data_IF_144291408662
#
_entry.id   IF_144291408662
#
_cell.length_a   1.000
_cell.length_b   1.000
_cell.length_c   1.000
_cell.angle_alpha   90.00
_cell.angle_beta   90.00
_cell.angle_gamma   90.00
#
_symmetry.space_group_name_H-M   'P 1'
#
loop_
_entity.id
_entity.type
_entity.pdbx_description
1 polymer ?
#
# COMPACT_ATOMS: atom_id res chain seq x y z
N UNK A 1 1.28 15.71 5.68
CA UNK A 1 1.14 13.76 5.82
C UNK A 1 2.06 13.72 7.12
N UNK A 2 3.34 13.86 6.90
CA UNK A 2 4.53 14.00 8.41
C UNK A 2 3.85 13.97 9.72
N UNK A 3 2.83 15.39 9.74
CA UNK A 3 2.62 15.31 11.25
C UNK A 3 1.25 14.88 11.30
N UNK A 4 0.25 13.83 10.60
CA UNK A 4 -0.10 12.42 10.96
C UNK A 4 0.65 11.32 10.80
N UNK A 5 1.68 11.31 10.36
CA UNK A 5 2.51 10.11 10.79
C UNK A 5 2.99 10.37 12.58
N UNK A 6 3.16 11.60 13.04
CA UNK A 6 3.14 11.71 14.19
C UNK A 6 2.22 11.91 15.01
N UNK A 7 1.02 11.88 14.67
CA UNK A 7 0.23 11.83 15.45
C UNK A 7 -0.39 10.15 15.47
N UNK A 8 -0.23 9.52 14.30
CA UNK A 8 -0.19 8.01 14.63
C UNK A 8 0.92 7.11 15.53
N UNK A 9 2.02 7.47 15.34
CA UNK A 9 3.01 7.23 16.38
C UNK A 9 2.56 7.61 17.96
N UNK A 10 1.92 8.65 18.11
CA UNK A 10 1.82 8.92 19.63
C UNK A 10 0.01 7.72 19.94
N UNK A 11 -0.49 7.48 18.69
CA UNK A 11 -2.18 6.48 19.19
C UNK A 11 -1.73 5.24 19.44
N UNK A 12 -0.27 4.64 18.34
CA UNK A 12 -0.33 3.25 18.86
C UNK A 12 0.61 3.44 20.12
N UNK A 13 1.83 4.52 20.84
CA UNK A 13 1.83 4.40 22.10
C UNK A 13 0.85 4.55 23.12
N UNK A 14 -0.30 4.70 22.88
CA UNK A 14 -1.40 5.51 23.90
C UNK A 14 -2.06 4.02 23.87
N UNK A 15 -1.74 2.90 23.28
CA UNK A 15 -2.26 1.37 23.33
C UNK A 15 -1.46 0.96 24.47
N UNK A 16 -0.01 1.03 25.28
CA UNK A 16 0.71 0.95 26.12
C UNK A 16 0.02 1.38 27.71
N UNK A 17 -0.83 2.18 27.80
CA UNK A 17 -1.45 3.07 28.82
C UNK A 17 -2.60 1.83 29.08
N UNK A 18 -3.57 1.95 27.70
CA UNK A 18 -4.87 0.65 27.86
C UNK A 18 -4.47 -1.20 28.65
N UNK A 19 -3.20 -1.32 28.29
CA UNK A 19 -2.26 -2.34 28.42
C UNK A 19 -1.96 -2.31 29.89
N UNK A 20 -1.88 -1.43 30.48
CA UNK A 20 -1.74 -1.72 32.10
C UNK A 20 -2.85 -1.94 33.06
N UNK A 21 -3.60 -1.86 32.43
CA UNK A 21 -5.08 -3.09 33.32
C UNK A 21 -4.88 -4.37 32.64
N UNK A 22 -5.31 -5.12 34.11
CA UNK A 22 -5.42 -6.53 34.52
C UNK A 22 -6.71 -6.83 33.19
N UNK A 23 -6.42 -7.95 32.62
CA UNK A 23 -8.02 -8.56 32.01
C UNK A 23 -9.21 -8.67 33.27
N UNK A 24 -9.10 -9.36 34.42
CA UNK A 24 -9.38 -8.83 35.48
C UNK A 24 -10.32 -7.73 36.00
N UNK A 25 -9.78 -7.02 35.77
CA UNK A 25 -10.52 -5.32 36.23
C UNK A 25 -11.01 -4.97 35.06
N UNK A 26 -10.71 -5.07 34.08
CA UNK A 26 -11.70 -4.96 32.72
C UNK A 26 -12.79 -5.65 32.67
N UNK A 27 -12.57 -6.90 33.63
CA UNK A 27 -13.94 -7.79 33.20
C UNK A 27 -15.07 -7.03 34.53
N UNK A 28 -14.81 -6.37 35.27
CA UNK A 28 -15.68 -6.04 36.35
C UNK A 28 -16.66 -5.01 36.00
N UNK A 29 -16.13 -4.52 34.99
CA UNK A 29 -17.29 -3.22 34.40
C UNK A 29 -17.41 -3.59 32.78
N UNK A 30 -16.79 -4.17 32.32
CA UNK A 30 -17.14 -4.92 30.93
C UNK A 30 -18.55 -4.82 30.23
N UNK A 31 -19.21 -5.31 31.22
CA UNK A 31 -20.91 -5.17 30.96
C UNK A 31 -21.58 -4.16 31.15
N UNK A 32 -21.15 -2.86 31.74
CA UNK A 32 -21.49 -1.48 31.48
C UNK A 32 -21.12 -1.05 30.27
N UNK A 33 -20.72 -1.67 29.17
CA UNK A 33 -20.09 -1.15 27.94
C UNK A 33 -20.93 -1.85 27.01
N UNK A 34 -22.05 -2.88 26.84
CA UNK A 34 -22.62 -3.14 26.29
C UNK A 34 -23.85 -2.62 25.66
N UNK A 35 -24.09 -2.22 24.95
CA UNK A 35 -23.63 -3.17 23.29
C UNK A 35 -22.22 -2.13 23.04
N UNK A 36 -21.87 -1.16 23.17
CA UNK A 36 -20.74 0.03 22.54
C UNK A 36 -19.78 -0.93 21.99
N UNK A 37 -19.53 -0.27 21.24
CA UNK A 37 -18.08 -0.58 20.62
C UNK A 37 -17.54 -0.20 19.32
N UNK A 38 -16.13 -0.34 19.54
CA UNK A 38 -15.35 0.30 18.37
C UNK A 38 -15.78 0.56 17.06
N UNK A 39 -16.84 -0.39 16.89
CA UNK A 39 -17.52 -0.31 15.43
C UNK A 39 -18.52 0.59 15.09
N UNK A 40 -18.52 1.05 16.17
CA UNK A 40 -19.46 3.12 16.24
C UNK A 40 -18.26 4.25 15.97
N UNK A 41 -17.33 3.88 16.20
CA UNK A 41 -16.70 4.82 15.88
C UNK A 41 -16.06 5.62 14.45
N UNK A 42 -17.66 6.51 14.59
CA UNK A 42 -17.74 7.70 13.16
C UNK A 42 -16.77 8.05 12.38
N UNK A 43 -15.61 8.52 13.16
CA UNK A 43 -14.34 9.44 12.72
C UNK A 43 -13.15 8.14 12.09
N UNK A 44 -13.19 7.30 12.91
CA UNK A 44 -12.58 5.70 12.39
C UNK A 44 -12.84 5.55 10.96
N UNK A 45 -13.97 5.56 10.58
CA UNK A 45 -14.75 5.18 9.14
C UNK A 45 -14.73 5.87 8.39
N UNK A 46 -14.66 7.54 8.76
CA UNK A 46 -14.27 8.62 7.72
C UNK A 46 -12.64 8.97 7.40
N UNK A 47 -12.05 7.99 8.30
CA UNK A 47 -10.74 8.10 7.71
C UNK A 47 -10.03 6.96 6.72
N UNK A 48 -11.06 5.81 7.23
CA UNK A 48 -10.91 4.84 6.38
C UNK A 48 -11.56 5.38 4.90
N UNK A 49 -12.84 5.34 4.83
CA UNK A 49 -13.11 6.31 3.29
C UNK A 49 -12.48 7.55 2.70
N UNK A 50 -11.92 8.33 3.46
CA UNK A 50 -10.94 9.64 2.83
C UNK A 50 -9.59 9.01 2.33
N UNK A 51 -9.01 8.13 3.22
CA UNK A 51 -7.89 7.39 2.69
C UNK A 51 -8.13 6.23 1.13
N UNK A 52 -8.86 5.60 0.85
CA UNK A 52 -9.79 4.97 -0.13
C UNK A 52 -10.15 3.75 0.00
N UNK A 53 -10.79 3.09 1.71
CA UNK A 53 -11.03 2.12 1.63
C UNK A 53 -12.99 2.19 1.98
N UNK A 54 -13.31 2.18 0.92
CA UNK A 54 -15.28 2.17 0.28
C UNK A 54 -15.71 1.36 0.85
N UNK A 55 -17.15 0.66 1.38
CA UNK A 55 -17.60 -0.15 2.02
C UNK A 55 -17.62 -0.98 1.22
N UNK A 56 -18.02 -0.54 -0.78
CA UNK A 56 -17.94 -1.66 -1.46
C UNK A 56 -16.65 -2.31 -1.68
N UNK A 57 -15.54 -2.12 -1.49
CA UNK A 57 -13.98 -2.84 -1.18
C UNK A 57 -13.71 -3.06 -0.49
N UNK A 58 -14.42 -3.58 0.54
CA UNK A 58 -14.28 -4.25 1.73
C UNK A 58 -15.10 -5.47 1.75
N UNK A 59 -14.16 -6.70 2.43
CA UNK A 59 -14.74 -7.68 2.50
C UNK A 59 -16.04 -8.23 3.05
N UNK A 60 -17.21 -9.18 2.56
CA UNK A 60 -18.55 -9.06 2.54
C UNK A 60 -18.07 -8.98 4.19
N UNK A 61 -17.53 -9.91 5.32
CA UNK A 61 -17.66 -9.86 6.38
C UNK A 61 -17.61 -8.49 7.11
N UNK A 62 -16.55 -7.81 6.21
CA UNK A 62 -16.29 -6.15 7.02
C UNK A 62 -17.16 -5.42 6.74
N UNK A 63 -17.97 -5.86 6.07
CA UNK A 63 -18.75 -4.48 5.35
C UNK A 63 -20.40 -4.99 5.97
N UNK A 64 -20.39 -5.94 6.66
CA UNK A 64 -22.20 -6.03 7.89
C UNK A 64 -21.54 -5.41 8.92
N UNK A 65 -20.24 -5.29 9.51
CA UNK A 65 -20.07 -4.33 10.87
C UNK A 65 -19.63 -2.68 10.73
N UNK A 66 -19.48 -2.30 9.06
CA UNK A 66 -18.81 -1.02 8.76
C UNK A 66 -19.98 -0.24 8.78
N UNK A 67 -21.13 -0.56 8.64
CA UNK A 67 -22.31 0.61 8.57
C UNK A 67 -23.23 -0.57 9.43
N UNK A 68 -23.44 -1.48 10.16
CA UNK A 68 -24.23 -2.14 10.77
C UNK A 68 -24.43 -1.70 12.24
N UNK A 69 -23.73 -0.96 12.62
CA UNK A 69 -23.42 -0.40 14.06
C UNK A 69 -24.07 1.07 14.15
N UNK A 70 -23.71 2.21 12.65
CA UNK A 70 -23.70 3.26 12.68
C UNK A 70 -25.34 3.45 13.06
N UNK A 71 -25.67 4.38 13.35
CA UNK A 71 -27.27 5.30 13.47
C UNK A 71 -27.25 5.99 11.73
N UNK A 72 -28.45 6.10 11.71
CA UNK A 72 -28.71 6.87 10.42
C UNK A 72 -28.38 7.82 9.68
N UNK A 73 -28.30 8.56 10.48
CA UNK A 73 -27.59 9.95 9.97
C UNK A 73 -25.76 10.22 9.74
N UNK A 74 -25.58 8.79 10.93
CA UNK A 74 -23.91 8.53 10.63
C UNK A 74 -23.77 8.03 9.48
N UNK A 75 -24.57 6.97 9.03
CA UNK A 75 -24.84 6.28 7.79
C UNK A 75 -24.80 7.04 6.67
N UNK A 76 -25.55 7.95 6.64
CA UNK A 76 -25.77 8.99 5.70
C UNK A 76 -24.58 9.66 5.30
N UNK A 77 -23.98 10.09 6.28
CA UNK A 77 -22.93 10.90 6.04
C UNK A 77 -21.73 10.49 5.89
N UNK A 78 -21.50 9.33 6.22
CA UNK A 78 -20.45 8.05 5.58
C UNK A 78 -20.44 8.16 3.90
N UNK A 79 -21.99 7.22 3.34
CA UNK A 79 -22.59 7.29 2.54
C UNK A 79 -22.00 8.54 1.27
N UNK A 80 -22.66 9.99 1.32
CA UNK A 80 -22.69 10.78 1.06
C UNK A 80 -20.75 11.29 1.05
N UNK A 81 -19.87 10.97 2.18
CA UNK A 81 -18.63 10.89 2.36
C UNK A 81 -17.83 10.52 1.17
N UNK A 82 -18.37 9.29 0.74
CA UNK A 82 -17.55 7.58 -0.02
C UNK A 82 -17.60 8.50 -1.85
N UNK A 83 -18.82 9.29 -2.04
CA UNK A 83 -18.73 10.15 -3.55
C UNK A 83 -18.06 10.66 -3.60
N UNK A 84 -17.10 11.17 -2.47
CA UNK A 84 -16.13 12.20 -3.03
C UNK A 84 -14.65 11.46 -3.50
N UNK A 85 -14.01 12.23 -4.10
CA UNK A 85 -12.38 12.19 -4.26
C UNK A 85 -11.71 11.51 -3.08
N UNK A 86 -11.49 10.11 -2.96
CA UNK A 86 -10.49 9.67 -1.80
C UNK A 86 -8.89 10.14 -2.00
N UNK A 87 -8.29 9.65 -0.97
CA UNK A 87 -6.70 10.18 -0.96
C UNK A 87 -5.96 9.54 -2.32
N UNK A 88 -6.07 8.48 -2.26
CA UNK A 88 -5.82 7.42 -3.58
C UNK A 88 -6.17 7.91 -4.81
N UNK A 89 -6.98 7.99 -4.85
CA UNK A 89 -7.72 8.65 -5.99
C UNK A 89 -6.77 10.17 -6.73
N UNK A 90 -6.58 10.95 -5.62
CA UNK A 90 -6.13 12.21 -5.56
C UNK A 90 -4.84 12.03 -6.08
N UNK A 91 -3.80 11.18 -5.46
CA UNK A 91 -2.79 10.71 -5.57
C UNK A 91 -2.49 10.03 -7.45
N UNK A 92 -3.58 9.03 -7.29
CA UNK A 92 -3.71 8.97 -8.44
C UNK A 92 -3.74 9.83 -9.98
N UNK A 93 -4.43 10.62 -9.84
CA UNK A 93 -4.49 12.08 -10.79
C UNK A 93 -3.26 12.65 -10.82
N UNK A 94 -2.99 12.87 -9.85
CA UNK A 94 -1.33 13.50 -9.45
C UNK A 94 -0.23 12.97 -10.22
N UNK A 95 -0.23 11.17 -10.13
CA UNK A 95 0.60 10.56 -10.59
C UNK A 95 0.71 10.74 -11.90
N UNK A 96 -0.65 10.38 -12.46
CA UNK A 96 -1.36 10.37 -13.96
C UNK A 96 -0.52 11.94 -14.96
N UNK A 97 -0.18 12.73 -13.98
CA UNK A 97 0.34 14.17 -14.99
C UNK A 97 1.98 13.96 -14.85
N UNK A 98 2.50 13.36 -14.19
CA UNK A 98 4.24 13.22 -14.42
C UNK A 98 4.60 13.81 -15.45
N UNK A 99 5.31 15.00 -15.84
CA UNK A 99 5.65 15.30 -17.45
C UNK A 99 6.96 14.70 -17.69
N UNK A 100 7.68 14.20 -17.22
CA UNK A 100 8.88 13.27 -17.20
C UNK A 100 9.25 12.11 -18.06
N UNK A 101 8.13 11.07 -18.15
CA UNK A 101 7.95 9.92 -18.40
C UNK A 101 8.11 9.50 -19.97
N UNK A 102 7.01 10.47 -20.50
CA UNK A 102 7.32 10.69 -22.25
C UNK A 102 7.18 12.04 -22.44
N UNK A 103 8.36 12.11 -23.66
CA UNK A 103 8.39 13.07 -24.10
C UNK A 103 8.10 12.84 -25.68
N UNK A 104 8.55 13.64 -26.87
CA UNK A 104 7.96 13.73 -28.17
C UNK A 104 10.15 13.05 -28.67
N UNK A 105 10.61 13.05 -27.69
CA UNK A 105 12.21 12.88 -27.92
C UNK A 105 12.34 11.41 -26.91
N UNK A 106 11.59 10.98 -26.22
CA UNK A 106 11.95 10.40 -25.15
C UNK A 106 11.13 9.79 -24.72
N UNK A 107 10.96 8.39 -24.94
CA UNK A 107 10.35 6.93 -24.11
C UNK A 107 10.88 5.98 -22.89
N UNK A 108 10.80 7.01 -21.74
CA UNK A 108 11.70 6.33 -20.39
C UNK A 108 11.27 4.74 -20.30
N UNK A 109 9.74 4.43 -20.39
CA UNK A 109 9.51 3.05 -20.42
C UNK A 109 9.78 2.08 -21.38
N UNK A 110 9.69 2.60 -22.53
CA UNK A 110 10.68 1.41 -23.40
C UNK A 110 12.18 1.44 -23.19
N UNK A 111 13.00 2.01 -22.94
CA UNK A 111 14.29 2.05 -22.24
C UNK A 111 14.92 1.14 -21.05
N UNK A 112 13.61 1.18 -20.38
CA UNK A 112 13.67 0.66 -18.97
C UNK A 112 13.26 -0.40 -19.19
N UNK A 113 11.97 -0.82 -20.21
CA UNK A 113 12.02 -2.62 -20.41
C UNK A 113 12.91 -2.81 -20.98
N UNK A 114 13.44 -2.27 -22.10
CA UNK A 114 14.77 -2.81 -22.93
C UNK A 114 15.93 -3.36 -21.51
N UNK A 115 16.12 -2.53 -20.48
CA UNK A 115 17.02 -2.63 -19.24
C UNK A 115 16.19 -4.08 -18.59
N UNK A 116 15.39 -3.79 -18.31
CA UNK A 116 14.60 -5.11 -17.29
C UNK A 116 15.51 -6.64 -18.25
N UNK A 117 14.90 -6.49 -19.78
CA UNK A 117 14.76 -7.49 -20.74
C UNK A 117 16.17 -8.06 -20.49
N UNK A 118 17.15 -7.15 -20.95
CA UNK A 118 19.22 -7.25 -20.65
C UNK A 118 19.10 -7.72 -19.38
N UNK A 119 18.86 -7.46 -18.65
CA UNK A 119 19.17 -8.10 -16.68
C UNK A 119 18.71 -9.52 -16.92
N UNK A 120 17.25 -9.64 -17.09
CA UNK A 120 16.93 -11.22 -17.18
C UNK A 120 17.37 -11.71 -17.55
N UNK A 121 17.71 -11.58 -19.11
CA UNK A 121 18.89 -12.43 -20.23
C UNK A 121 19.82 -12.59 -19.51
N UNK A 122 20.32 -11.63 -18.86
CA UNK A 122 21.89 -11.89 -18.05
C UNK A 122 21.65 -12.78 -16.72
N UNK A 123 20.76 -12.83 -16.59
CA UNK A 123 20.32 -13.68 -14.93
C UNK A 123 20.14 -15.30 -15.65
N UNK A 124 19.42 -15.07 -17.02
CA UNK A 124 19.50 -16.48 -17.32
C UNK A 124 21.06 -17.12 -17.69
N UNK A 125 21.50 -16.47 -18.57
CA UNK A 125 22.83 -16.81 -19.03
C UNK A 125 23.51 -17.40 -17.82
N UNK A 126 23.67 -16.57 -16.59
CA UNK A 126 24.24 -16.77 -15.59
C UNK A 126 24.00 -18.17 -14.49
N UNK A 127 22.86 -18.47 -14.59
CA UNK A 127 22.11 -19.58 -13.96
C UNK A 127 22.35 -20.53 -15.26
N UNK A 128 22.37 -20.65 -16.38
CA UNK A 128 22.78 -22.17 -16.88
C UNK A 128 24.39 -21.49 -17.25
N UNK A 129 25.31 -21.07 -17.06
CA UNK A 129 26.81 -20.85 -16.72
C UNK A 129 26.90 -21.75 -15.35
N UNK A 130 26.11 -21.96 -14.46
CA UNK A 130 26.04 -22.06 -13.02
C UNK A 130 25.70 -23.83 -12.93
N UNK A 131 25.24 -24.20 -14.07
CA UNK A 131 24.65 -25.61 -14.64
C UNK A 131 26.10 -26.85 -14.05
N UNK A 132 27.13 -26.50 -14.03
CA UNK A 132 28.29 -27.44 -13.29
C UNK A 132 28.82 -27.66 -11.93
N UNK A 133 27.60 -26.19 -11.12
CA UNK A 133 27.85 -26.20 -9.83
C UNK A 133 26.31 -27.27 -8.75
N UNK A 134 25.07 -26.39 -9.64
CA UNK A 134 23.82 -26.41 -8.77
C UNK A 134 23.80 -28.46 -9.11
N UNK A 135 23.03 -28.75 -8.29
CA UNK A 135 21.81 -30.39 -8.26
C UNK A 135 20.68 -29.58 -9.78
N UNK A 136 20.49 -30.80 -10.61
CA UNK A 136 19.76 -30.58 -11.24
C UNK A 136 18.00 -29.91 -10.94
N UNK A 137 17.67 -30.02 -9.60
CA UNK A 137 16.47 -29.89 -9.14
C UNK A 137 16.83 -28.37 -8.51
N UNK A 138 17.65 -27.82 -8.46
CA UNK A 138 18.09 -26.50 -8.09
C UNK A 138 18.14 -25.58 -9.50
N UNK A 139 19.01 -25.93 -10.03
CA UNK A 139 18.48 -25.49 -11.73
C UNK A 139 17.27 -24.87 -12.65
N UNK A 140 15.72 -26.15 -12.13
CA UNK A 140 14.91 -26.32 -12.09
C UNK A 140 14.33 -25.15 -11.46
N UNK A 141 14.59 -25.19 -10.45
CA UNK A 141 13.56 -23.43 -9.05
C UNK A 141 14.23 -22.35 -9.69
N UNK A 142 15.82 -22.56 -10.03
CA UNK A 142 16.32 -20.72 -10.46
C UNK A 142 15.52 -20.34 -11.41
N UNK A 143 15.42 -21.43 -12.51
CA UNK A 143 14.82 -20.93 -13.98
C UNK A 143 13.46 -20.67 -13.27
N UNK A 144 12.61 -21.39 -12.82
CA UNK A 144 11.27 -21.43 -12.25
C UNK A 144 10.91 -19.71 -11.64
N UNK A 145 12.05 -19.09 -11.02
CA UNK A 145 11.99 -18.15 -9.94
C UNK A 145 12.10 -17.24 -10.78
N UNK A 146 12.89 -17.41 -11.74
CA UNK A 146 12.96 -15.96 -12.91
C UNK A 146 12.15 -16.01 -14.11
N UNK A 147 11.63 -16.96 -14.64
CA UNK A 147 10.22 -16.96 -15.28
C UNK A 147 8.76 -16.60 -14.12
N UNK A 148 9.17 -16.55 -13.31
CA UNK A 148 8.28 -15.50 -12.03
C UNK A 148 8.40 -14.73 -12.45
N UNK A 149 9.80 -13.79 -12.27
CA UNK A 149 10.04 -12.79 -12.27
C UNK A 149 9.68 -11.67 -13.40
N UNK A 150 9.99 -12.71 -14.49
CA UNK A 150 9.77 -12.02 -15.89
C UNK A 150 7.77 -11.86 -16.10
N UNK A 151 7.67 -12.53 -15.96
CA UNK A 151 5.80 -12.45 -15.58
C UNK A 151 5.30 -11.06 -14.54
N UNK A 152 6.25 -11.12 -13.48
CA UNK A 152 5.84 -10.40 -12.72
C UNK A 152 6.06 -8.45 -13.22
N UNK A 153 7.32 -8.54 -14.26
CA UNK A 153 7.69 -7.11 -14.77
C UNK A 153 6.81 -7.22 -16.46
N UNK A 154 6.26 -8.13 -16.30
CA UNK A 154 5.44 -8.28 -17.77
C UNK A 154 3.90 -7.99 -17.33
N UNK A 155 3.27 -8.06 -16.26
CA UNK A 155 2.49 -7.54 -15.40
C UNK A 155 2.58 -6.25 -15.24
N UNK A 156 3.55 -5.13 -15.11
CA UNK A 156 4.04 -3.87 -15.06
C UNK A 156 3.64 -3.30 -16.52
N UNK A 157 4.11 -3.66 -17.59
CA UNK A 157 4.09 -3.08 -19.04
C UNK A 157 2.77 -3.15 -19.91
N UNK A 158 2.46 -4.85 -19.06
CA UNK A 158 1.00 -4.84 -20.34
C UNK A 158 -0.52 -4.10 -20.01
N UNK A 159 -0.88 -3.12 -20.30
CA UNK A 159 -2.04 -3.10 -19.95
C UNK A 159 -3.13 -4.04 -19.79
N UNK A 160 -3.16 -4.50 -20.53
CA UNK A 160 -4.47 -5.59 -20.09
C UNK A 160 -4.41 -6.39 -18.96
N UNK A 161 -2.98 -6.64 -18.90
CA UNK A 161 -2.68 -7.47 -17.57
C UNK A 161 -2.60 -6.98 -15.87
N UNK A 162 -2.61 -5.58 -16.40
CA UNK A 162 -2.51 -4.23 -15.35
C UNK A 162 -3.94 -4.32 -15.41
N UNK A 163 -4.52 -4.17 -16.04
CA UNK A 163 -6.47 -3.94 -15.94
C UNK A 163 -7.01 -5.20 -15.57
N UNK A 164 -6.45 -5.98 -15.54
CA UNK A 164 -7.22 -7.41 -15.43
C UNK A 164 -7.11 -7.58 -13.74
N UNK A 165 -5.51 -7.16 -13.29
CA UNK A 165 -5.37 -7.32 -12.03
C UNK A 165 -6.23 -5.86 -11.11
N UNK A 166 -5.96 -5.03 -11.59
CA UNK A 166 -7.46 -3.86 -11.16
C UNK A 166 -8.47 -4.20 -11.14
N UNK A 167 -8.96 -4.91 -12.10
CA UNK A 167 -10.67 -5.57 -11.92
C UNK A 167 -10.54 -6.49 -10.64
N UNK A 168 -9.70 -7.31 -10.84
CA UNK A 168 -9.84 -8.29 -9.48
C UNK A 168 -9.18 -7.40 -7.98
N UNK A 169 -8.91 -6.70 -8.00
CA UNK A 169 -8.32 -5.78 -6.98
C UNK A 169 -7.25 -5.90 -6.20
N UNK A 170 -6.68 -6.72 -7.26
CA UNK A 170 -5.01 -6.86 -6.50
C UNK A 170 -4.03 -5.41 -7.31
N UNK A 171 -4.76 -4.67 -7.88
CA UNK A 171 -4.31 -3.27 -8.16
C UNK A 171 -5.22 -2.23 -7.35
N UNK A 172 -5.04 -0.97 -7.12
CA UNK A 172 -5.31 0.24 -7.19
C UNK A 172 -5.34 1.38 -8.13
N UNK A 173 -4.22 1.56 -8.25
CA UNK A 173 -3.39 2.43 -9.43
C UNK A 173 -3.72 2.24 -10.76
N UNK A 174 -4.01 2.94 -11.52
CA UNK A 174 -3.72 3.14 -12.80
C UNK A 174 -2.16 2.90 -13.19
N UNK A 175 -2.07 1.87 -14.87
CA UNK A 175 -0.74 1.89 -14.88
C UNK A 175 -0.06 2.70 -15.15
N UNK A 176 -0.54 3.93 -15.65
CA UNK A 176 0.21 5.16 -15.98
C UNK A 176 0.68 5.78 -14.48
N UNK A 177 -0.64 5.78 -13.49
CA UNK A 177 -0.23 6.04 -12.14
C UNK A 177 1.22 5.35 -11.14
N UNK A 178 0.75 3.68 -11.55
CA UNK A 178 2.09 3.12 -11.33
C UNK A 178 3.25 2.72 -11.62
N UNK A 179 3.61 3.46 -12.60
CA UNK A 179 4.23 3.35 -13.49
C UNK A 179 5.42 5.18 -13.26
N UNK A 180 4.21 5.89 -13.46
CA UNK A 180 4.95 7.45 -12.48
C UNK A 180 5.65 7.20 -11.23
N UNK A 181 4.76 6.11 -10.10
CA UNK A 181 4.76 6.19 -8.82
C UNK A 181 6.65 5.87 -9.09
N UNK A 182 6.80 4.81 -9.63
CA UNK A 182 7.98 3.83 -10.04
C UNK A 182 9.44 4.88 -10.74
N UNK A 183 8.74 5.60 -11.35
CA UNK A 183 10.04 6.68 -11.74
C UNK A 183 10.19 7.65 -10.99
N UNK A 184 9.36 7.87 -9.80
CA UNK A 184 9.61 8.61 -8.93
C UNK A 184 10.60 7.93 -8.03
N UNK A 185 10.37 6.73 -7.62
CA UNK A 185 11.27 5.86 -6.66
C UNK A 185 12.60 5.92 -7.18
N UNK A 186 12.72 5.35 -8.63
CA UNK A 186 13.97 5.10 -9.46
C UNK A 186 14.99 6.32 -9.23
N UNK A 187 14.45 7.50 -9.32
CA UNK A 187 14.72 8.86 -9.66
C UNK A 187 15.03 9.85 -8.87
N UNK A 188 14.94 9.27 -7.52
CA UNK A 188 14.22 10.01 -6.20
C UNK A 188 15.39 11.52 -5.80
N UNK A 189 16.36 10.78 -6.04
CA UNK A 189 17.77 11.48 -6.05
C UNK A 189 17.78 13.08 -7.29
N UNK A 190 16.85 13.24 -7.94
CA UNK A 190 16.52 14.63 -8.72
C UNK A 190 16.09 15.61 -8.03
N UNK A 191 16.30 16.61 -8.29
CA UNK A 191 15.82 17.87 -6.71
C UNK A 191 14.22 18.17 -7.36
N UNK A 192 13.66 17.62 -8.47
CA UNK A 192 12.34 18.03 -8.50
C UNK A 192 11.30 16.64 -8.00
N UNK A 193 12.01 15.94 -7.77
CA UNK A 193 11.26 14.21 -7.21
C UNK A 193 11.44 14.08 -5.92
N UNK A 194 12.25 14.67 -5.41
CA UNK A 194 12.50 14.77 -3.93
C UNK A 194 11.38 14.84 -2.84
N UNK A 195 10.67 15.57 -3.03
CA UNK A 195 9.38 15.76 -2.51
C UNK A 195 8.60 15.04 -2.67
N UNK A 196 8.12 14.75 -4.44
CA UNK A 196 7.32 13.63 -5.01
C UNK A 196 7.80 12.56 -3.63
N UNK A 197 8.94 12.17 -3.91
CA UNK A 197 9.13 10.78 -3.03
C UNK A 197 8.67 10.93 -1.70
N UNK A 198 9.00 11.93 -1.06
CA UNK A 198 9.12 11.66 0.29
C UNK A 198 7.12 11.68 0.34
N UNK A 199 5.83 12.29 -0.08
CA UNK A 199 5.10 12.28 -0.50
C UNK A 199 4.58 10.70 -0.87
N UNK A 200 5.48 9.68 -1.02
CA UNK A 200 5.17 8.37 -1.71
C UNK A 200 5.55 7.56 -0.21
N UNK A 201 6.43 8.28 0.05
CA UNK A 201 6.72 7.20 1.63
C UNK A 201 6.20 7.35 2.66
N UNK A 202 5.96 8.89 3.02
CA UNK A 202 4.67 9.17 3.90
C UNK A 202 3.74 8.30 3.74
N UNK A 203 3.09 8.20 2.55
CA UNK A 203 1.99 7.50 2.74
C UNK A 203 1.88 5.84 2.66
N UNK A 204 3.04 5.38 2.48
CA UNK A 204 3.20 3.87 3.13
C UNK A 204 3.57 3.99 4.37
N UNK A 205 4.02 4.80 5.13
CA UNK A 205 3.96 5.02 6.65
C UNK A 205 2.90 5.27 7.05
N UNK A 206 1.73 6.45 6.43
CA UNK A 206 0.40 6.12 7.66
C UNK A 206 0.12 4.67 6.85
N UNK A 207 -0.09 4.15 6.03
CA UNK A 207 -0.64 2.75 6.38
C UNK A 207 -0.10 2.01 7.16
N UNK A 208 1.25 1.79 7.07
CA UNK A 208 1.72 0.75 8.26
C UNK A 208 1.39 0.97 9.57
N UNK A 209 1.64 2.45 9.81
CA UNK A 209 1.32 2.91 11.04
C UNK A 209 -0.32 2.42 11.53
N UNK A 210 -1.54 2.57 10.37
CA UNK A 210 -2.84 2.08 10.82
C UNK A 210 -2.75 0.77 11.05
N UNK A 211 -2.23 -0.09 9.97
CA UNK A 211 -1.83 -1.62 10.29
C UNK A 211 -1.14 -2.31 11.67
N UNK A 212 0.15 -1.36 12.00
CA UNK A 212 0.76 -1.78 13.67
C UNK A 212 -0.70 -1.42 14.32
N UNK A 213 -1.07 0.01 14.56
CA UNK A 213 -1.83 -0.14 15.14
C UNK A 213 -3.38 -0.74 15.53
N UNK A 214 -4.08 -1.50 14.14
CA UNK A 214 -4.75 -2.39 14.10
C UNK A 214 -4.17 -3.93 14.90
N UNK A 215 -2.94 -4.12 14.38
CA UNK A 215 -2.27 -5.45 14.89
C UNK A 215 -2.17 -5.37 16.71
N UNK A 216 -1.57 -4.36 16.63
CA UNK A 216 -1.22 -4.33 18.48
C UNK A 216 -2.91 -4.33 19.22
N UNK A 217 -3.61 -3.61 18.62
CA UNK A 217 -5.33 -3.41 19.21
C UNK A 217 -6.00 -4.75 18.84
N UNK A 218 -5.86 -5.97 18.05
CA UNK A 218 -6.01 -7.12 18.06
C UNK A 218 -5.08 -8.22 19.04
N UNK A 219 -4.15 -7.71 19.32
CA UNK A 219 -3.51 -8.66 20.28
C UNK A 219 -3.66 -7.82 21.78
N UNK A 220 -4.09 -6.62 22.19
CA UNK A 220 -4.26 -6.36 23.24
C UNK A 220 -5.88 -7.00 23.52
N UNK A 221 -6.54 -6.43 22.58
CA UNK A 221 -8.23 -7.03 22.97
C UNK A 221 -7.99 -9.11 22.86
N UNK A 222 -6.98 -9.55 22.85
CA UNK A 222 -7.00 -10.96 22.47
C UNK A 222 -6.33 -11.24 24.34
N UNK A 223 -5.53 -10.54 24.84
CA UNK A 223 -4.95 -10.04 25.98
C UNK A 223 -6.35 -10.29 26.81
N UNK A 224 -6.91 -9.15 26.76
CA UNK A 224 -8.43 -8.59 27.26
C UNK A 224 -8.86 -9.46 27.51
N UNK A 225 -9.52 -10.31 26.06
CA UNK A 225 -10.97 -11.31 25.81
C UNK A 225 -10.87 -12.95 25.88
N UNK A 226 -9.23 -12.95 25.15
CA UNK A 226 -9.04 -14.75 25.13
C UNK A 226 -9.65 -14.15 23.37
N UNK A 227 -10.61 -15.90 23.96
CA UNK A 227 -10.77 -16.08 22.40
C UNK A 227 -12.69 -15.78 22.60
N UNK A 228 -13.33 -15.24 23.39
CA UNK A 228 -14.34 -14.80 23.68
C UNK A 228 -14.63 -13.76 22.60
N UNK A 229 -16.30 -13.93 22.18
CA UNK A 229 -16.61 -12.70 21.49
C UNK A 229 -16.65 -11.72 21.88
N UNK A 230 -16.61 -10.58 20.99
CA UNK A 230 -16.61 -9.12 21.07
C UNK A 230 -17.77 -8.28 21.52
N UNK A 231 -18.34 -7.39 22.33
CA UNK A 231 -19.44 -6.70 22.39
C UNK A 231 -20.04 -6.86 20.78
N UNK A 232 -19.29 -6.01 20.32
CA UNK A 232 -19.81 -5.79 18.66
C UNK A 232 -20.34 -6.79 18.10
N UNK A 233 -20.42 -8.31 18.78
CA UNK A 233 -21.17 -9.30 17.80
C UNK A 233 -19.53 -9.91 16.67
N UNK A 234 -18.47 -9.83 16.71
CA UNK A 234 -17.34 -10.16 15.47
C UNK A 234 -16.82 -11.53 16.97
N UNK A 235 -15.86 -12.14 15.69
CA UNK A 235 -15.43 -13.44 16.28
C UNK A 235 -14.00 -12.77 17.43
N UNK A 236 -14.09 -11.35 17.57
CA UNK A 236 -13.25 -10.85 18.45
C UNK A 236 -11.62 -10.26 17.61
N UNK A 237 -10.62 -11.23 18.64
CA UNK A 237 -9.55 -10.54 17.95
C UNK A 237 -8.85 -11.06 16.43
N UNK A 238 -9.97 -12.65 15.69
CA UNK A 238 -9.51 -12.83 15.27
C UNK A 238 -9.71 -12.38 13.64
N UNK A 239 -11.26 -11.50 13.81
CA UNK A 239 -11.60 -10.52 12.93
C UNK A 239 -10.37 -9.43 12.93
N UNK A 240 -10.12 -9.21 14.43
CA UNK A 240 -9.41 -7.62 13.71
C UNK A 240 -7.91 -7.87 13.41
N UNK A 241 -7.61 -8.98 13.74
CA UNK A 241 -6.20 -9.67 12.89
C UNK A 241 -6.42 -9.50 11.47
N UNK A 242 -7.41 -10.20 10.67
CA UNK A 242 -7.53 -10.17 9.32
C UNK A 242 -8.15 -9.04 8.75
N UNK A 243 -8.88 -7.53 9.50
CA UNK A 243 -8.93 -6.63 9.02
C UNK A 243 -8.04 -5.60 9.19
N UNK A 244 -6.85 -5.92 10.42
CA UNK A 244 -5.40 -5.25 9.66
C UNK A 244 -4.90 -5.62 8.63
N UNK A 245 -4.56 -6.55 7.91
CA UNK A 245 -4.22 -7.31 6.86
C UNK A 245 -4.85 -6.32 5.39
N UNK A 246 -6.39 -6.86 5.61
CA UNK A 246 -7.03 -6.49 4.14
C UNK A 246 -7.35 -5.26 4.30
N UNK A 247 -7.42 -4.44 4.93
CA UNK A 247 -7.66 -2.62 5.31
C UNK A 247 -6.34 -1.94 4.65
N UNK A 248 -5.51 -2.39 3.79
CA UNK A 248 -4.33 -1.20 3.61
C UNK A 248 -4.75 -0.40 2.45
N UNK A 249 -4.48 0.76 2.16
CA UNK A 249 -4.91 1.45 1.07
C UNK A 249 -3.86 1.33 0.00
N UNK A 250 -2.68 1.70 0.26
CA UNK A 250 -1.57 2.12 -0.59
C UNK A 250 -0.19 0.65 -0.85
N UNK A 251 -1.06 -0.62 -0.85
CA UNK A 251 -0.36 -1.76 -1.31
C UNK A 251 0.45 -1.86 -2.61
N UNK A 252 0.02 -0.95 -3.49
CA UNK A 252 0.94 -0.83 -4.60
C UNK A 252 2.06 0.00 -4.85
N UNK A 253 1.85 0.91 -3.88
CA UNK A 253 3.02 1.64 -3.08
C UNK A 253 4.48 0.68 -3.04
N UNK A 254 3.64 -0.30 -1.27
CA UNK A 254 4.68 -1.37 -1.25
C UNK A 254 5.37 -2.37 -2.43
N UNK A 255 4.36 -2.61 -3.28
CA UNK A 255 4.50 -3.48 -4.12
C UNK A 255 5.47 -2.96 -5.33
N UNK A 256 5.75 -1.63 -5.37
CA UNK A 256 6.59 -1.19 -6.18
C UNK A 256 8.01 -1.45 -6.09
N UNK A 257 8.75 -1.78 -4.79
CA UNK A 257 10.07 -2.23 -4.61
C UNK A 257 10.38 -3.68 -5.41
N UNK A 258 9.38 -4.60 -5.99
CA UNK A 258 9.72 -5.37 -6.65
C UNK A 258 10.34 -5.57 -8.07
N UNK A 259 10.03 -3.95 -8.48
CA UNK A 259 10.61 -3.73 -9.80
C UNK A 259 11.20 -2.73 -9.88
N UNK A 260 12.40 -2.42 -8.36
CA UNK A 260 13.21 -1.79 -8.14
C UNK A 260 14.59 -2.45 -9.25
N UNK A 261 15.30 -2.10 -9.84
CA UNK A 261 16.68 -2.38 -10.42
C UNK A 261 17.90 -1.87 -10.15
N UNK A 262 19.24 -2.07 -9.84
CA UNK A 262 20.22 -1.56 -9.58
C UNK A 262 20.34 0.04 -10.18
N UNK A 263 20.93 0.61 -9.63
CA UNK A 263 21.24 1.97 -9.99
C UNK A 263 21.87 2.16 -11.48
N UNK A 264 23.33 1.06 -11.17
CA UNK A 264 23.82 0.97 -12.30
C UNK A 264 23.65 1.03 -13.47
N UNK A 265 21.94 -0.23 -13.42
CA UNK A 265 21.47 -0.28 -14.69
C UNK A 265 20.49 0.92 -15.17
N UNK A 266 20.10 2.05 -13.76
CA UNK A 266 18.90 3.02 -14.57
C UNK A 266 19.02 3.66 -16.09
N UNK A 267 18.27 3.63 -16.85
CA UNK A 267 18.54 4.62 -18.03
C UNK A 267 18.88 5.90 -17.46
N UNK A 268 19.73 6.47 -18.67
CA UNK A 268 19.90 7.84 -18.57
C UNK A 268 19.75 8.38 -19.07
N UNK A 269 18.97 9.52 -18.19
CA UNK A 269 18.27 10.42 -18.00
C UNK A 269 18.65 11.50 -19.34
N UNK A 270 18.10 12.20 -20.80
CA UNK A 270 18.32 12.79 -21.60
C UNK A 270 18.90 14.70 -21.17
N UNK A 271 20.28 15.17 -20.79
CA UNK A 271 20.70 16.00 -20.60
C UNK A 271 19.39 17.07 -20.17
N UNK A 272 18.85 17.60 -21.69
CA UNK A 272 17.92 18.40 -21.28
C UNK A 272 16.38 18.01 -20.74
N UNK A 273 16.31 16.83 -20.22
CA UNK A 273 15.32 16.29 -19.08
C UNK A 273 16.16 16.42 -17.93
N UNK A 274 17.06 16.49 -17.53
CA UNK A 274 17.68 16.84 -16.34
C UNK A 274 17.66 18.02 -16.13
N UNK A 275 17.52 18.74 -16.71
CA UNK A 275 18.02 20.50 -16.87
C UNK A 275 16.78 20.56 -16.33
N UNK A 276 15.87 20.24 -17.05
CA UNK A 276 14.04 20.46 -16.22
C UNK A 276 13.98 19.79 -14.97
N UNK A 277 14.55 18.89 -14.77
CA UNK A 277 14.32 18.21 -13.29
C UNK A 277 15.37 18.77 -12.13
N UNK A 278 16.31 20.10 -12.70
CA UNK A 278 17.04 20.95 -11.73
C UNK A 278 16.33 21.71 -11.41
N UNK A 279 16.88 22.41 -10.45
CA UNK A 279 16.38 23.95 -9.94
C UNK A 279 17.40 25.29 -10.72
N UNK A 280 17.01 25.17 -11.56
CA UNK A 280 17.96 26.34 -12.32
C UNK A 280 17.46 27.40 -12.75
N UNK A 281 18.26 28.53 -11.50
CA UNK A 281 18.35 29.79 -11.66
C UNK A 281 18.80 30.80 -12.70
N UNK A 282 17.67 30.72 -13.75
CA UNK A 282 17.95 32.16 -14.99
C UNK A 282 17.47 32.97 -14.21
N UNK A 283 18.78 33.61 -13.67
CA UNK A 283 19.04 34.76 -13.27
C UNK A 283 19.11 35.91 -14.49
#
# INVERSE_FOLDING_TARGET
LERIKKIQGVLIDQLDVMESMTPMDFLEFRDLLVPASGFQSVQFREIEILMGLKTNQRKEVDRQYFLGRLKKPDQERLLEMEKGASLINLLESWLERMPFTFTEDFDFWGEYQSTVDDMLCGDELTIQDNKATLPPKGLEIQLANLEATRKTFESLFDENIHNGLKKDGERKLSQKATLNALFILLYRDEPILHLPFVILENLMDIDEHFTTWRYRHAIMAHRMLGTKIGTGGSSGHQYLKSAAENNRVFMDLFNLSTFLIPRSKLPTLPKQLKDKMNFNYRG
#
